data_IF_125122367217
#
_entry.id   IF_125122367217
#
_cell.length_a   1.000
_cell.length_b   1.000
_cell.length_c   1.000
_cell.angle_alpha   90.00
_cell.angle_beta   90.00
_cell.angle_gamma   90.00
#
_symmetry.space_group_name_H-M   'P 1'
#
loop_
_entity.id
_entity.type
_entity.pdbx_description
1 polymer ?
#
# COMPACT_ATOMS: atom_id res chain seq x y z
N UNK A 1 -44.87 23.82 43.80
CA UNK A 1 -44.67 24.28 42.38
C UNK A 1 -43.77 23.36 41.56
N UNK A 2 -43.92 21.99 41.66
CA UNK A 2 -42.64 20.98 40.56
C UNK A 2 -44.14 20.42 39.53
N UNK A 3 -43.42 20.55 38.40
CA UNK A 3 -43.71 19.42 37.31
C UNK A 3 -42.96 18.51 37.42
N UNK A 4 -43.74 17.56 37.59
CA UNK A 4 -43.39 16.09 37.22
C UNK A 4 -44.31 15.29 35.79
N UNK A 5 -43.43 15.57 34.42
CA UNK A 5 -43.64 14.69 33.19
C UNK A 5 -42.80 14.01 33.03
N UNK A 6 -43.48 12.46 33.11
CA UNK A 6 -43.48 11.37 32.16
C UNK A 6 -42.19 10.45 32.30
N UNK A 7 -42.41 8.98 32.96
CA UNK A 7 -41.45 8.05 32.45
C UNK A 7 -42.04 6.97 31.58
N UNK A 8 -41.05 6.54 30.58
CA UNK A 8 -41.50 5.56 29.61
C UNK A 8 -39.82 4.14 29.93
N UNK A 9 -40.11 3.33 30.49
CA UNK A 9 -39.13 2.70 30.26
C UNK A 9 -39.65 1.21 29.44
N UNK A 10 -38.50 1.24 28.51
CA UNK A 10 -39.03 -0.34 27.81
C UNK A 10 -37.78 -0.95 27.76
N UNK A 11 -37.00 -1.98 27.88
CA UNK A 11 -35.86 -2.50 27.19
C UNK A 11 -36.31 -3.55 26.33
N UNK A 12 -35.75 -3.48 25.33
CA UNK A 12 -36.11 -4.47 23.56
C UNK A 12 -34.95 -5.78 23.77
N UNK A 13 -35.61 -6.68 24.11
CA UNK A 13 -34.92 -7.87 24.36
C UNK A 13 -35.29 -8.33 22.51
N UNK A 14 -34.56 -8.81 21.62
CA UNK A 14 -34.33 -8.92 20.43
C UNK A 14 -34.04 -10.70 20.16
N UNK A 15 -35.61 -11.22 20.39
CA UNK A 15 -36.04 -12.59 20.13
C UNK A 15 -35.01 -12.23 18.50
N UNK A 16 -34.31 -13.72 18.57
CA UNK A 16 -33.31 -13.68 17.28
C UNK A 16 -34.62 -15.21 16.90
N UNK A 17 -34.59 -15.28 15.28
CA UNK A 17 -35.91 -16.51 14.89
C UNK A 17 -34.70 -18.15 14.84
N UNK A 18 -35.35 -18.71 15.47
CA UNK A 18 -34.54 -20.29 15.60
C UNK A 18 -34.09 -20.42 14.04
N UNK A 19 -32.73 -21.42 13.65
CA UNK A 19 -32.69 -21.21 12.02
C UNK A 19 -33.47 -22.70 12.29
N UNK A 20 -34.19 -22.38 10.26
CA UNK A 20 -35.05 -23.65 9.88
C UNK A 20 -33.39 -24.59 9.55
N UNK A 21 -33.78 -25.87 9.99
CA UNK A 21 -33.13 -27.23 8.94
C UNK A 21 -32.98 -26.73 7.86
N UNK A 22 -31.59 -26.11 6.86
CA UNK A 22 -31.93 -26.84 5.23
C UNK A 22 -31.01 -25.65 4.54
N UNK A 23 -30.76 -24.40 5.50
CA UNK A 23 -30.63 -23.13 4.85
C UNK A 23 -28.49 -23.60 4.40
N UNK A 24 -28.60 -24.09 3.47
CA UNK A 24 -26.23 -23.74 3.22
C UNK A 24 -26.03 -22.56 3.46
N UNK A 25 -25.71 -22.11 4.05
CA UNK A 25 -24.92 -20.52 4.37
C UNK A 25 -23.81 -20.96 3.04
N UNK A 26 -24.17 -20.64 1.95
CA UNK A 26 -22.90 -19.72 1.06
C UNK A 26 -21.90 -19.22 2.20
N UNK A 27 -20.91 -19.87 2.34
CA UNK A 27 -19.69 -19.69 3.55
C UNK A 27 -19.47 -18.41 2.09
N UNK A 28 -18.56 -17.41 2.78
CA UNK A 28 -17.86 -16.27 1.31
C UNK A 28 -16.75 -16.69 1.52
N UNK A 29 -15.93 -17.50 0.39
CA UNK A 29 -14.81 -18.01 0.76
C UNK A 29 -13.46 -16.93 0.96
N UNK A 30 -13.96 -15.74 0.06
CA UNK A 30 -12.99 -15.19 0.12
C UNK A 30 -13.49 -13.48 1.11
N UNK A 31 -12.49 -13.27 2.11
CA UNK A 31 -12.82 -11.88 3.00
C UNK A 31 -11.71 -10.97 2.30
N UNK A 32 -11.88 -9.63 2.33
CA UNK A 32 -11.52 -8.65 1.86
C UNK A 32 -11.20 -7.72 3.22
N UNK A 33 -9.80 -7.89 3.96
CA UNK A 33 -9.65 -6.90 5.11
C UNK A 33 -8.74 -5.98 4.94
N UNK A 34 -8.97 -4.84 4.91
CA UNK A 34 -7.92 -3.50 5.43
C UNK A 34 -7.48 -3.90 6.85
N UNK A 35 -6.23 -3.40 6.73
CA UNK A 35 -5.18 -3.08 7.92
C UNK A 35 -4.71 -2.45 7.72
N UNK A 36 -3.86 -1.77 8.94
CA UNK A 36 -3.08 -0.60 9.17
C UNK A 36 -1.81 -0.50 7.84
N UNK A 37 -1.31 -2.16 7.49
CA UNK A 37 -0.39 -2.18 6.43
C UNK A 37 -0.65 -2.38 5.09
N UNK A 38 -1.98 -2.50 4.79
CA UNK A 38 -2.53 -2.60 3.55
C UNK A 38 -3.80 -3.36 3.16
N UNK A 39 -3.96 -3.71 2.28
CA UNK A 39 -4.96 -4.92 2.06
C UNK A 39 -4.54 -6.40 2.41
N UNK A 40 -5.10 -7.28 2.67
CA UNK A 40 -5.21 -8.70 3.03
C UNK A 40 -6.36 -9.63 2.63
N UNK A 41 -6.39 -10.28 1.28
CA UNK A 41 -7.19 -11.24 0.74
C UNK A 41 -7.14 -12.68 1.94
N UNK A 42 -8.06 -13.08 2.64
CA UNK A 42 -8.35 -14.38 3.35
C UNK A 42 -9.33 -15.21 2.84
N UNK A 43 -8.45 -16.12 2.15
CA UNK A 43 -9.06 -17.24 1.25
C UNK A 43 -9.63 -18.11 2.70
N UNK A 44 -11.17 -17.94 3.64
CA UNK A 44 -12.03 -18.72 4.22
C UNK A 44 -12.01 -20.05 3.58
N UNK A 45 -12.06 -21.36 4.57
CA UNK A 45 -11.92 -22.34 5.20
C UNK A 45 -13.46 -23.19 5.29
N UNK A 46 -13.97 -23.71 4.47
CA UNK A 46 -14.72 -24.60 4.84
C UNK A 46 -14.71 -25.33 3.60
N UNK A 47 -13.77 -26.39 3.10
CA UNK A 47 -13.72 -26.83 2.16
C UNK A 47 -14.87 -26.83 0.70
N UNK A 48 -13.66 -26.07 0.07
CA UNK A 48 -14.41 -26.07 -1.68
C UNK A 48 -12.90 -26.30 -2.32
N UNK A 49 -13.36 -26.02 -3.63
CA UNK A 49 -11.90 -26.74 -4.82
C UNK A 49 -11.45 -25.25 -4.77
N UNK A 50 -9.87 -25.47 -4.93
CA UNK A 50 -9.26 -23.95 -5.60
C UNK A 50 -9.79 -23.50 -6.47
N UNK A 51 -10.70 -23.95 -7.47
CA UNK A 51 -10.40 -23.44 -8.73
C UNK A 51 -12.26 -22.43 -8.25
N UNK A 52 -12.88 -22.79 -7.38
CA UNK A 52 -14.11 -22.03 -6.77
C UNK A 52 -13.65 -20.77 -5.98
N UNK A 53 -12.77 -20.64 -5.11
CA UNK A 53 -12.17 -19.72 -5.01
C UNK A 53 -11.29 -18.50 -6.04
N UNK A 54 -10.62 -19.27 -7.19
CA UNK A 54 -10.20 -18.33 -8.10
C UNK A 54 -11.69 -17.78 -8.78
N UNK A 55 -13.04 -18.36 -9.27
CA UNK A 55 -13.82 -17.44 -8.97
C UNK A 55 -14.42 -17.11 -8.53
N UNK A 56 -14.63 -17.15 -6.98
CA UNK A 56 -15.37 -15.92 -6.19
C UNK A 56 -14.22 -14.58 -6.50
N UNK A 57 -12.54 -15.14 -6.18
CA UNK A 57 -11.95 -14.10 -6.71
C UNK A 57 -12.29 -13.08 -7.85
N UNK A 58 -12.08 -13.61 -8.94
CA UNK A 58 -12.82 -12.99 -9.84
C UNK A 58 -13.92 -12.01 -9.98
N UNK A 59 -14.83 -13.01 -8.95
CA UNK A 59 -16.33 -11.98 -9.36
C UNK A 59 -16.01 -11.03 -8.18
N UNK A 60 -15.34 -11.15 -7.27
CA UNK A 60 -15.08 -9.98 -6.23
C UNK A 60 -14.16 -9.00 -6.85
N UNK A 61 -13.34 -9.21 -6.85
CA UNK A 61 -12.44 -8.18 -7.92
C UNK A 61 -13.05 -7.52 -8.80
N UNK A 62 -14.27 -8.04 -9.68
CA UNK A 62 -15.10 -7.64 -10.42
C UNK A 62 -15.78 -5.87 -10.14
N UNK A 63 -16.53 -6.09 -8.69
CA UNK A 63 -16.89 -4.89 -7.48
C UNK A 63 -15.77 -4.21 -7.10
N UNK A 64 -14.58 -4.90 -6.76
CA UNK A 64 -13.43 -3.76 -6.33
C UNK A 64 -12.64 -2.85 -6.47
N UNK A 65 -12.93 -2.39 -7.06
CA UNK A 65 -12.23 -0.63 -7.87
C UNK A 65 -11.35 -0.56 -7.18
N UNK A 66 -11.24 -0.46 -5.83
CA UNK A 66 -10.21 0.35 -4.76
C UNK A 66 -9.03 -0.45 -4.77
N UNK A 67 -9.18 -1.79 -5.12
CA UNK A 67 -7.71 -2.49 -5.31
C UNK A 67 -6.57 -2.59 -6.29
N UNK A 68 -7.49 -1.39 -7.39
CA UNK A 68 -6.17 -1.44 -8.39
C UNK A 68 -5.24 -0.83 -7.95
N UNK A 69 -3.85 -1.16 -8.74
CA UNK A 69 -2.28 -0.56 -8.35
C UNK A 69 -1.68 -0.54 -7.21
N UNK A 70 -2.49 -1.81 -5.99
CA UNK A 70 -2.44 -2.44 -4.95
C UNK A 70 -1.67 -3.21 -4.79
N UNK A 71 -0.72 -3.39 -3.64
CA UNK A 71 -0.14 -4.69 -2.99
C UNK A 71 -1.26 -5.22 -2.09
N UNK A 72 -1.31 -6.92 -1.74
CA UNK A 72 -2.10 -7.44 -1.21
C UNK A 72 -0.95 -8.30 -0.73
N UNK A 73 -1.60 -8.77 0.18
CA UNK A 73 -1.40 -9.83 1.05
C UNK A 73 -2.38 -11.14 0.96
N UNK A 74 -1.80 -11.93 0.88
CA UNK A 74 -2.96 -13.51 0.56
C UNK A 74 -2.68 -14.39 2.29
N UNK A 75 -3.78 -14.61 2.35
CA UNK A 75 -3.61 -14.85 3.41
C UNK A 75 -4.46 -16.19 3.43
N UNK A 76 -3.90 -17.63 3.64
CA UNK A 76 -4.55 -18.92 3.44
C UNK A 76 -4.85 -19.67 4.18
N UNK A 77 -4.71 -18.87 5.66
CA UNK A 77 -5.16 -19.83 6.64
C UNK A 77 -4.84 -21.08 7.23
N UNK A 78 -5.38 -21.84 7.62
CA UNK A 78 -4.90 -23.09 7.89
C UNK A 78 -4.87 -24.52 6.50
N UNK A 79 -4.79 -24.04 5.14
CA UNK A 79 -4.70 -24.64 4.03
C UNK A 79 -3.62 -25.01 3.84
N UNK A 80 -3.67 -25.76 3.23
CA UNK A 80 -1.98 -26.35 3.09
C UNK A 80 -1.58 -25.47 1.84
N UNK A 81 0.13 -25.22 1.52
CA UNK A 81 0.51 -24.31 0.84
C UNK A 81 -0.06 -24.99 -0.49
N UNK A 82 -0.05 -23.24 -1.32
CA UNK A 82 -0.51 -23.27 -2.58
C UNK A 82 0.58 -24.43 -3.39
N UNK A 83 0.05 -25.08 -4.38
CA UNK A 83 0.84 -25.83 -5.50
C UNK A 83 1.07 -24.38 -6.33
N UNK A 84 2.62 -24.68 -7.12
CA UNK A 84 3.59 -23.66 -7.92
C UNK A 84 2.24 -23.01 -8.79
N UNK A 85 1.27 -23.70 -9.52
CA UNK A 85 0.55 -24.10 -10.23
C UNK A 85 -0.68 -23.07 -9.79
N UNK A 86 -1.31 -23.37 -8.62
CA UNK A 86 -2.39 -22.49 -8.02
C UNK A 86 -1.89 -21.08 -7.87
N UNK A 87 -0.58 -20.95 -7.28
CA UNK A 87 -0.15 -19.33 -7.11
C UNK A 87 0.52 -18.59 -8.20
N UNK A 88 0.45 -19.82 -9.53
CA UNK A 88 0.41 -18.61 -10.87
C UNK A 88 -0.67 -18.47 -11.00
N UNK A 89 -1.80 -19.22 -10.74
CA UNK A 89 -3.65 -18.68 -11.55
C UNK A 89 -3.82 -17.45 -10.50
N UNK A 90 -3.56 -17.63 -9.13
CA UNK A 90 -3.36 -16.57 -8.43
C UNK A 90 -2.47 -15.12 -8.75
N UNK A 91 -1.52 -15.17 -9.27
CA UNK A 91 -0.62 -14.04 -8.93
C UNK A 91 -1.17 -13.65 -10.99
N UNK A 92 -1.72 -14.35 -12.10
CA UNK A 92 -2.64 -14.13 -13.17
C UNK A 92 -3.86 -13.29 -12.56
N UNK A 93 -4.25 -13.92 -11.84
CA UNK A 93 -5.72 -12.56 -11.91
C UNK A 93 -5.57 -11.51 -10.98
N UNK A 94 -4.76 -11.74 -10.31
CA UNK A 94 -4.50 -10.39 -9.54
C UNK A 94 -3.27 -9.28 -10.62
N UNK A 95 -2.28 -9.65 -11.81
CA UNK A 95 -1.36 -9.07 -12.12
C UNK A 95 -2.70 -8.42 -13.07
N UNK A 96 -3.39 -9.09 -13.93
CA UNK A 96 -4.81 -9.00 -14.60
C UNK A 96 -5.42 -7.55 -14.60
N UNK A 97 -5.73 -6.61 -12.95
CA UNK A 97 -6.09 -5.78 -12.54
C UNK A 97 -5.05 -4.91 -11.72
N UNK A 98 -3.84 -5.20 -12.60
CA UNK A 98 -2.07 -4.42 -11.53
C UNK A 98 -2.69 -4.70 -10.32
N UNK A 99 -3.11 -5.64 -9.48
CA UNK A 99 -2.87 -6.05 -7.86
C UNK A 99 -1.64 -6.84 -8.03
N UNK A 100 -0.62 -6.53 -7.10
CA UNK A 100 0.49 -6.91 -6.93
C UNK A 100 0.65 -7.73 -5.36
N UNK A 101 0.87 -8.70 -5.76
CA UNK A 101 1.37 -10.29 -4.45
C UNK A 101 2.32 -9.59 -3.79
N UNK A 102 2.33 -8.84 -2.62
CA UNK A 102 3.38 -8.92 -1.58
C UNK A 102 3.74 -10.12 -1.31
N UNK A 103 3.06 -11.13 -0.02
CA UNK A 103 3.34 -11.87 0.68
C UNK A 103 2.11 -13.04 0.58
N UNK A 104 2.37 -14.24 1.06
CA UNK A 104 1.53 -15.50 0.95
C UNK A 104 1.63 -15.28 2.90
N UNK A 105 0.42 -15.99 3.46
CA UNK A 105 0.23 -16.02 5.06
C UNK A 105 -0.31 -17.01 4.79
N UNK A 106 0.23 -17.99 6.42
CA UNK A 106 0.15 -19.48 6.22
C UNK A 106 0.05 -19.31 7.89
N UNK A 107 -1.05 -19.98 8.03
CA UNK A 107 -1.23 -19.97 9.30
C UNK A 107 -0.96 -18.99 10.56
N UNK A 108 -1.21 -17.49 9.92
CA UNK A 108 -0.70 -16.68 10.92
C UNK A 108 0.59 -16.07 11.00
N UNK A 109 1.51 -16.87 10.61
CA UNK A 109 2.85 -16.99 10.53
C UNK A 109 3.01 -16.23 9.09
N UNK A 110 4.01 -15.42 8.93
CA UNK A 110 4.81 -14.66 7.63
C UNK A 110 5.56 -16.16 7.30
N UNK A 111 5.28 -16.34 6.29
CA UNK A 111 5.99 -17.56 5.52
C UNK A 111 6.97 -16.55 4.42
N UNK A 112 7.98 -16.60 4.99
CA UNK A 112 9.16 -15.82 3.99
C UNK A 112 8.74 -15.83 2.51
N UNK A 113 9.24 -15.07 1.24
CA UNK A 113 9.64 -14.73 0.46
C UNK A 113 9.55 -16.38 -0.43
N UNK A 114 7.87 -16.34 -1.32
CA UNK A 114 8.19 -17.57 -2.31
C UNK A 114 9.16 -17.31 -3.76
N UNK A 115 9.87 -16.84 -3.02
CA UNK A 115 11.36 -16.72 -4.15
C UNK A 115 12.05 -17.77 -4.10
N UNK A 116 11.75 -19.09 -3.60
CA UNK A 116 12.79 -20.35 -3.72
C UNK A 116 12.01 -21.46 -4.00
N UNK A 117 12.23 -21.19 -5.38
CA UNK A 117 12.39 -22.53 -6.19
C UNK A 117 12.70 -22.44 -7.47
N UNK A 118 14.30 -23.13 -7.95
CA UNK A 118 15.07 -23.28 -8.95
C UNK A 118 14.41 -22.88 -10.27
N UNK A 119 15.12 -21.65 -10.90
CA UNK A 119 15.69 -21.80 -12.50
C UNK A 119 14.83 -22.22 -13.52
N UNK A 120 14.05 -21.52 -14.24
CA UNK A 120 14.51 -21.48 -15.37
C UNK A 120 13.61 -19.92 -15.62
N UNK A 121 13.81 -19.42 -17.37
CA UNK A 121 14.91 -18.50 -17.56
C UNK A 121 14.37 -17.08 -17.44
N UNK A 122 14.77 -15.75 -17.47
CA UNK A 122 14.90 -14.65 -17.98
C UNK A 122 13.39 -14.07 -18.38
N UNK A 123 12.89 -13.14 -17.49
CA UNK A 123 12.28 -11.84 -17.21
C UNK A 123 13.50 -11.24 -16.45
N UNK A 124 14.91 -10.64 -17.20
CA UNK A 124 15.65 -10.14 -16.40
C UNK A 124 14.80 -8.66 -16.04
N UNK A 125 14.03 -8.21 -14.80
CA UNK A 125 13.95 -7.12 -14.50
C UNK A 125 15.47 -6.21 -14.77
N UNK A 126 16.15 -6.01 -15.49
CA UNK A 126 16.56 -4.97 -15.99
C UNK A 126 15.38 -4.14 -15.33
N UNK A 127 15.53 -3.01 -14.61
CA UNK A 127 14.86 -1.66 -14.20
C UNK A 127 15.31 -1.23 -15.59
N UNK A 128 14.55 -0.85 -16.56
CA UNK A 128 15.26 -0.25 -17.67
C UNK A 128 15.52 0.86 -17.27
N UNK A 129 16.45 1.13 -17.30
CA UNK A 129 17.14 2.51 -16.33
C UNK A 129 16.79 3.75 -17.00
N UNK A 130 16.30 4.39 -16.29
CA UNK A 130 15.15 5.94 -16.51
C UNK A 130 13.78 5.21 -16.60
N UNK A 131 12.82 4.19 -16.37
CA UNK A 131 12.09 4.16 -16.77
C UNK A 131 11.09 5.07 -15.08
N UNK A 132 10.20 5.79 -15.51
CA UNK A 132 9.36 6.39 -14.28
C UNK A 132 8.25 6.30 -14.10
N UNK A 133 7.28 5.80 -13.02
CA UNK A 133 5.92 5.32 -12.76
C UNK A 133 5.27 6.54 -12.77
N UNK A 134 4.32 7.02 -13.71
CA UNK A 134 3.72 8.21 -13.35
C UNK A 134 2.07 7.31 -12.46
N UNK A 135 1.70 8.10 -11.31
CA UNK A 135 0.56 7.92 -10.66
C UNK A 135 -0.28 9.11 -10.38
N UNK A 136 -1.32 9.07 -10.85
CA UNK A 136 -2.93 10.09 -10.78
C UNK A 136 -3.69 9.59 -9.50
N UNK A 137 -3.44 10.09 -8.39
CA UNK A 137 -4.17 9.56 -7.13
C UNK A 137 -3.05 10.19 -5.59
N UNK A 138 -4.47 10.24 -5.01
CA UNK A 138 -3.80 10.94 -4.01
C UNK A 138 -3.37 9.70 -2.78
N UNK A 139 -2.32 9.79 -2.10
CA UNK A 139 -1.89 8.30 -1.00
C UNK A 139 -1.98 8.37 0.11
N UNK A 140 -3.47 8.31 0.45
CA UNK A 140 -4.27 8.29 2.20
C UNK A 140 -3.47 7.49 3.42
N UNK A 141 -3.69 8.02 4.52
CA UNK A 141 -3.57 7.09 5.75
C UNK A 141 -3.63 5.49 5.57
N UNK A 142 -2.22 4.97 6.19
CA UNK A 142 -2.44 3.28 5.77
C UNK A 142 -2.21 2.67 4.20
N UNK A 143 -2.17 3.20 3.28
CA UNK A 143 -1.94 3.63 1.63
C UNK A 143 -0.15 3.46 1.62
N UNK A 144 0.24 2.36 0.89
CA UNK A 144 1.73 2.37 0.34
C UNK A 144 1.94 2.53 -0.77
N UNK A 145 2.79 2.88 -1.47
CA UNK A 145 3.16 2.92 -2.95
C UNK A 145 4.56 2.81 -3.40
N UNK A 146 5.13 1.55 -3.84
CA UNK A 146 6.77 1.10 -4.59
C UNK A 146 6.15 0.82 -5.64
N UNK A 147 8.03 1.12 -6.10
CA UNK A 147 8.45 1.03 -7.36
C UNK A 147 10.00 0.98 -7.63
N UNK A 148 10.36 0.44 -8.81
CA UNK A 148 11.61 -0.49 -8.79
C UNK A 148 12.41 0.81 -9.79
N UNK A 149 12.17 2.30 -9.76
CA UNK A 149 12.77 3.19 -10.61
C UNK A 149 11.82 4.45 -9.82
N UNK A 150 11.83 5.84 -10.44
CA UNK A 150 11.52 6.74 -9.99
C UNK A 150 10.05 6.79 -10.29
N UNK A 151 9.46 7.62 -8.97
CA UNK A 151 7.81 7.97 -8.94
C UNK A 151 7.21 9.76 -9.66
N UNK A 152 6.64 9.49 -10.15
CA UNK A 152 6.07 10.92 -10.20
C UNK A 152 4.63 11.07 -10.26
N UNK A 153 3.92 11.60 -8.77
CA UNK A 153 3.01 11.36 -7.62
C UNK A 153 2.11 12.98 -8.47
N UNK A 154 0.79 12.70 -9.35
CA UNK A 154 -0.07 13.70 -9.41
C UNK A 154 -0.62 13.69 -8.60
N UNK A 155 -0.14 14.17 -7.31
CA UNK A 155 -1.77 14.29 -5.71
C UNK A 155 -0.56 14.37 -4.80
N UNK A 156 -1.48 14.02 -3.50
CA UNK A 156 -0.99 14.60 -2.02
C UNK A 156 -0.56 12.82 -1.64
N UNK A 157 0.35 13.28 -0.53
CA UNK A 157 0.83 12.01 0.46
C UNK A 157 0.39 12.71 1.28
N UNK A 158 -0.92 12.07 2.47
CA UNK A 158 -1.25 12.24 3.29
C UNK A 158 -0.55 11.58 4.33
N UNK A 159 -0.93 12.26 6.00
CA UNK A 159 -0.31 12.00 7.05
C UNK A 159 -0.93 10.12 6.98
N UNK A 160 0.55 9.42 7.64
CA UNK A 160 -0.07 8.20 7.34
C UNK A 160 -0.07 7.28 6.20
N UNK A 161 0.42 7.90 4.87
CA UNK A 161 0.72 7.59 3.89
C UNK A 161 1.90 7.53 3.40
N UNK A 162 2.20 6.09 2.68
CA UNK A 162 3.67 6.17 2.12
C UNK A 162 4.33 5.96 0.39
N UNK A 163 5.79 6.74 0.21
CA UNK A 163 5.73 6.45 -0.60
C UNK A 163 7.28 6.08 -1.16
N UNK A 164 7.57 4.70 -2.08
CA UNK A 164 9.08 4.07 -1.26
C UNK A 164 9.34 4.14 -3.01
N UNK A 165 10.27 4.58 -3.07
CA UNK A 165 11.33 4.48 -5.01
C UNK A 165 12.53 4.23 -4.70
N UNK A 166 13.36 3.14 -5.73
CA UNK A 166 14.35 2.86 -5.87
C UNK A 166 15.49 4.11 -6.09
N UNK A 167 14.70 5.28 -7.29
CA UNK A 167 15.44 6.27 -7.81
C UNK A 167 14.75 7.53 -7.04
N UNK A 168 14.59 8.06 -8.01
CA UNK A 168 13.86 9.65 -7.30
C UNK A 168 12.16 9.98 -7.23
N UNK A 169 11.75 10.44 -6.72
CA UNK A 169 10.17 10.84 -5.68
C UNK A 169 9.73 12.27 -6.33
N UNK A 170 8.79 12.55 -7.16
CA UNK A 170 8.41 13.56 -7.23
C UNK A 170 6.72 13.66 -7.30
N UNK A 171 6.11 14.74 -5.73
CA UNK A 171 5.24 14.54 -5.72
C UNK A 171 4.48 16.19 -6.18
N UNK A 172 3.82 16.37 -7.08
CA UNK A 172 2.70 16.98 -7.82
C UNK A 172 1.94 17.48 -6.65
N UNK A 173 2.19 17.89 -5.67
CA UNK A 173 0.94 18.09 -4.65
C UNK A 173 1.76 18.24 -2.98
N UNK A 174 0.73 18.03 -1.80
CA UNK A 174 1.53 18.35 -0.57
C UNK A 174 2.02 17.21 -0.27
N UNK A 175 3.13 16.20 0.63
CA UNK A 175 3.89 15.15 1.13
C UNK A 175 3.64 15.63 2.68
N UNK A 176 2.96 15.05 3.29
CA UNK A 176 2.73 14.85 4.67
C UNK A 176 2.99 13.28 5.80
N UNK A 177 3.46 12.27 5.01
CA UNK A 177 3.44 11.04 5.01
C UNK A 177 4.77 10.97 5.29
N UNK A 178 4.92 9.57 4.92
CA UNK A 178 6.47 8.93 5.12
C UNK A 178 6.77 8.84 3.20
N UNK A 179 8.11 9.58 2.68
CA UNK A 179 8.48 9.41 1.83
C UNK A 179 9.83 8.65 1.58
N UNK A 180 10.55 7.64 1.11
CA UNK A 180 11.65 6.90 0.89
C UNK A 180 12.07 6.94 -0.20
N UNK A 181 12.84 7.75 -1.02
CA UNK A 181 13.79 7.42 -2.23
C UNK A 181 15.37 6.77 -2.36
N UNK A 182 15.81 6.47 -3.46
CA UNK A 182 17.47 6.11 -3.05
C UNK A 182 17.08 4.28 -2.78
N UNK A 183 15.78 3.44 -2.20
CA UNK A 183 16.30 1.74 -2.15
C UNK A 183 17.07 1.47 -2.98
N UNK A 184 17.72 0.59 -1.93
CA UNK A 184 19.03 -0.08 -2.48
C UNK A 184 20.56 1.09 -2.56
N UNK A 185 20.12 1.84 -1.87
CA UNK A 185 21.69 2.65 -1.45
C UNK A 185 22.07 3.54 -2.26
N UNK A 186 21.33 4.32 -3.51
CA UNK A 186 21.07 5.58 -4.12
C UNK A 186 20.98 6.89 -3.35
N UNK A 187 22.09 7.24 -3.13
CA UNK A 187 22.54 8.29 -1.74
C UNK A 187 22.07 9.97 -3.24
N UNK A 188 22.45 9.60 -4.16
CA UNK A 188 22.21 10.78 -5.18
C UNK A 188 20.42 11.01 -5.59
N UNK A 189 20.00 10.13 -4.87
CA UNK A 189 18.26 10.16 -5.25
C UNK A 189 18.23 11.37 -4.38
N UNK A 190 16.59 11.89 -4.84
CA UNK A 190 15.85 12.97 -4.39
C UNK A 190 14.49 12.74 -4.10
N UNK A 191 14.18 13.84 -3.76
CA UNK A 191 12.83 14.22 -3.10
C UNK A 191 11.78 15.33 -3.63
N UNK A 192 11.36 15.40 -4.45
CA UNK A 192 10.47 17.28 -4.30
C UNK A 192 9.07 17.47 -4.24
N UNK A 193 8.47 18.08 -3.92
CA UNK A 193 7.15 18.03 -3.42
C UNK A 193 6.65 19.80 -3.89
N UNK A 194 5.68 19.86 -4.09
CA UNK A 194 5.18 21.19 -4.46
C UNK A 194 5.17 22.13 -2.61
N UNK A 195 4.86 20.94 -1.92
CA UNK A 195 4.37 21.88 -0.33
C UNK A 195 5.23 20.10 0.83
N UNK A 196 6.30 20.20 0.57
CA UNK A 196 7.30 19.17 1.92
C UNK A 196 7.32 19.10 3.68
N UNK A 197 6.09 18.80 3.73
CA UNK A 197 5.96 18.83 5.23
C UNK A 197 5.92 17.16 5.87
N UNK A 198 6.49 15.96 5.39
CA UNK A 198 6.89 15.15 5.76
C UNK A 198 6.53 14.82 7.06
N UNK A 199 6.36 13.66 8.01
CA UNK A 199 6.51 12.87 8.76
C UNK A 199 7.55 12.70 9.14
N UNK A 200 8.15 11.72 8.17
CA UNK A 200 9.14 11.45 7.44
C UNK A 200 9.94 11.62 6.41
N UNK A 201 11.44 11.50 6.35
CA UNK A 201 12.22 12.01 4.70
C UNK A 201 13.28 10.69 4.87
N UNK A 202 13.34 9.60 3.88
CA UNK A 202 14.77 8.82 3.84
C UNK A 202 15.02 8.91 2.08
N UNK A 203 16.24 9.27 2.42
CA UNK A 203 17.21 9.01 0.95
C UNK A 203 18.39 7.76 0.98
N UNK A 204 18.23 7.20 0.18
CA UNK A 204 19.03 5.89 0.68
C UNK A 204 19.09 5.37 2.06
N UNK A 205 20.12 5.21 2.91
CA UNK A 205 20.37 4.90 4.51
C UNK A 205 19.93 6.23 5.60
N UNK A 206 19.88 7.50 5.05
CA UNK A 206 19.64 8.68 6.14
C UNK A 206 18.24 8.76 6.44
N UNK A 207 17.99 9.36 7.18
CA UNK A 207 16.67 9.87 7.71
C UNK A 207 16.56 11.06 8.19
N UNK A 208 15.39 11.97 7.86
CA UNK A 208 15.19 13.11 8.39
C UNK A 208 13.89 12.95 9.20
N UNK A 209 13.56 13.52 10.52
CA UNK A 209 12.26 13.36 10.60
C UNK A 209 11.66 15.17 10.80
N UNK A 210 10.82 16.02 10.53
CA UNK A 210 10.09 17.01 11.09
C UNK A 210 9.85 16.86 12.47
N UNK A 211 11.02 18.43 12.25
CA UNK A 211 10.82 18.98 14.91
C UNK A 211 9.25 18.56 14.75
N UNK A 212 8.90 18.67 16.27
CA UNK A 212 7.44 18.70 16.78
C UNK A 212 6.76 19.85 16.57
N UNK A 213 7.51 21.18 16.49
CA UNK A 213 6.49 22.26 16.37
C UNK A 213 5.94 22.04 14.55
N UNK A 214 5.01 22.45 15.17
CA UNK A 214 3.56 22.78 13.69
C UNK A 214 4.05 23.23 12.51
N UNK A 215 4.75 22.20 11.55
CA UNK A 215 5.14 22.85 10.20
C UNK A 215 4.50 23.69 9.53
N UNK A 216 4.87 25.02 9.78
CA UNK A 216 4.23 25.99 8.55
C UNK A 216 4.30 25.24 7.24
N UNK A 217 3.29 25.05 6.38
CA UNK A 217 3.36 24.70 5.53
C UNK A 217 3.95 25.50 4.30
N UNK A 218 5.75 24.75 3.57
CA UNK A 218 5.83 25.75 2.93
C UNK A 218 5.11 25.93 2.01
N UNK A 219 4.43 27.22 1.31
CA UNK A 219 4.12 28.01 0.11
C UNK A 219 4.99 27.73 -1.15
N UNK A 220 6.01 27.03 -0.99
CA UNK A 220 6.45 26.78 -2.12
C UNK A 220 7.18 25.80 -2.52
N UNK A 221 7.78 25.06 -3.76
CA UNK A 221 8.14 23.54 -3.99
C UNK A 221 9.53 23.46 -3.55
N UNK A 222 9.96 22.36 -2.47
CA UNK A 222 10.90 22.16 -2.15
C UNK A 222 11.82 20.81 -2.34
N UNK A 223 13.26 20.85 -2.85
CA UNK A 223 13.83 19.60 -3.01
C UNK A 223 14.62 19.02 -1.49
N UNK A 224 14.60 17.97 -1.55
CA UNK A 224 15.22 16.98 -0.34
C UNK A 224 16.24 16.18 -1.08
N UNK A 225 17.64 16.13 -0.64
CA UNK A 225 18.65 15.71 -1.02
C UNK A 225 20.17 15.07 -0.02
N UNK A 226 20.96 14.45 -0.77
CA UNK A 226 21.65 14.23 0.69
C UNK A 226 23.38 15.36 -0.01
N UNK A 227 23.45 16.03 1.07
CA UNK A 227 24.60 16.81 1.22
C UNK A 227 25.55 16.38 2.15
N UNK A 228 27.19 15.88 2.47
CA UNK A 228 27.46 15.77 3.62
C UNK A 228 27.04 14.72 4.43
N UNK A 229 26.63 13.90 3.99
CA UNK A 229 25.85 12.69 5.16
C UNK A 229 24.26 13.07 5.49
N UNK A 230 23.99 13.80 5.28
CA UNK A 230 22.93 14.21 6.00
C UNK A 230 21.57 14.87 4.71
N UNK A 231 20.35 14.50 4.99
CA UNK A 231 19.25 15.00 4.42
C UNK A 231 19.08 16.71 4.54
N UNK A 232 19.41 17.38 2.98
CA UNK A 232 19.46 18.85 2.86
C UNK A 232 17.98 19.05 2.62
N UNK A 233 17.17 20.19 3.04
CA UNK A 233 15.83 20.79 2.18
C UNK A 233 15.80 22.38 1.93
N UNK A 234 15.93 22.36 0.16
CA UNK A 234 15.74 23.54 -0.02
C UNK A 234 14.70 23.99 -0.68
N UNK A 235 14.44 25.02 -0.92
CA UNK A 235 13.15 26.07 -2.23
C UNK A 235 14.00 25.59 -3.86
N UNK A 236 12.67 24.73 -4.32
CA UNK A 236 13.09 24.23 -5.37
C UNK A 236 13.12 25.76 -6.45
N UNK A 237 13.93 26.46 -6.79
CA UNK A 237 14.08 27.97 -7.73
C UNK A 237 14.59 27.41 -9.01
N UNK A 238 13.98 27.76 -10.24
CA UNK A 238 14.93 27.88 -11.35
C UNK A 238 15.96 28.60 -11.83
N UNK A 239 16.11 29.20 -10.94
CA UNK A 239 17.71 30.77 -11.45
C UNK A 239 18.77 29.52 -10.39
N UNK A 240 18.72 28.20 -9.78
CA UNK A 240 19.44 27.82 -9.16
C UNK A 240 19.54 26.12 -9.51
N UNK A 241 20.20 25.96 -10.42
CA UNK A 241 20.59 24.81 -11.04
C UNK A 241 20.84 23.22 -9.65
N UNK A 242 19.91 23.38 -9.16
CA UNK A 242 20.02 22.27 -7.42
C UNK A 242 20.33 21.33 -8.28
N UNK A 243 19.82 20.25 -9.12
CA UNK A 243 20.06 19.41 -9.69
C UNK A 243 22.01 18.89 -10.41
N UNK A 244 22.50 20.13 -10.62
CA UNK A 244 23.83 19.62 -10.56
C UNK A 244 24.53 19.23 -9.73
N UNK A 245 23.63 19.89 -8.33
CA UNK A 245 25.03 19.43 -7.00
C UNK A 245 24.61 17.44 -6.63
N UNK A 246 23.67 17.58 -7.77
CA UNK A 246 22.87 15.69 -7.32
C UNK A 246 23.77 14.78 -8.13
N UNK A 247 23.83 14.95 -9.19
CA UNK A 247 24.58 14.22 -10.04
C UNK A 247 26.31 13.80 -9.98
#
# INVERSE_FOLDING_TARGET
MFLAYIKISKSVTLLMPRPVEGMILVSDLITIKGLRNGVTLILNDSEPDFQEILNQLKTKLSSTSFLKNTFVNVDIGAREALSAGQLASLKEILSARNIQLKNVILNGHKTGDVSKVKKSPSHKLEAEKGKALMVKRTIRSGQSLYYPGSIVLMGDVHPGGEISARENIIVWGALRGVAHAGIGGNERAFIIALQLAPSQLRIAHYIACSPEQSPVMPQKPEIAYVIDKRIVIEEYNSGKNILTNIT
#
